data_IF_361791280599
#
_entry.id   IF_361791280599
#
_cell.length_a   1.000
_cell.length_b   1.000
_cell.length_c   1.000
_cell.angle_alpha   90.00
_cell.angle_beta   90.00
_cell.angle_gamma   90.00
#
_symmetry.space_group_name_H-M   'P 1'
#
loop_
_entity.id
_entity.type
_entity.pdbx_description
1 polymer ?
#
# COMPACT_ATOMS: atom_id res chain seq x y z
N UNK A 1 4.66 -31.80 5.70
CA UNK A 1 3.27 -31.75 4.70
C UNK A 1 3.92 -30.11 4.81
N UNK A 2 3.62 -29.63 3.64
CA UNK A 2 3.50 -28.38 2.92
C UNK A 2 2.62 -27.75 3.71
N UNK A 3 2.67 -26.40 4.59
CA UNK A 3 1.98 -25.79 5.20
C UNK A 3 1.74 -24.56 3.94
N UNK A 4 0.47 -24.31 3.52
CA UNK A 4 0.00 -23.89 2.04
C UNK A 4 0.14 -22.91 3.03
N UNK A 5 1.08 -21.35 2.25
CA UNK A 5 0.89 -20.11 2.39
C UNK A 5 -0.46 -19.76 2.43
N UNK A 6 -1.30 -19.72 4.13
CA UNK A 6 -2.37 -19.43 3.45
C UNK A 6 -2.48 -17.52 3.93
N UNK A 7 -3.08 -16.90 2.85
CA UNK A 7 -3.39 -15.76 2.86
C UNK A 7 -4.28 -15.16 3.21
N UNK A 8 -4.12 -14.37 4.37
CA UNK A 8 -5.35 -14.15 5.24
C UNK A 8 -6.04 -12.22 4.79
N UNK A 9 -7.54 -12.50 4.38
CA UNK A 9 -7.83 -11.01 4.13
C UNK A 9 -8.33 -10.33 5.48
N UNK A 10 -7.90 -9.38 5.42
CA UNK A 10 -8.69 -8.35 6.87
C UNK A 10 -9.15 -7.30 5.77
N UNK A 11 -10.02 -6.46 6.51
CA UNK A 11 -11.39 -5.72 6.36
C UNK A 11 -9.99 -4.16 6.57
N UNK A 12 -10.31 -3.43 5.51
CA UNK A 12 -9.69 -2.21 6.22
C UNK A 12 -10.22 -0.99 6.89
N UNK A 13 -9.77 -0.59 7.75
CA UNK A 13 -10.84 0.22 8.42
C UNK A 13 -11.41 1.33 7.38
N UNK A 14 -12.86 1.81 8.05
CA UNK A 14 -13.98 2.02 7.48
C UNK A 14 -13.38 3.69 6.66
N UNK A 15 -12.68 4.18 7.45
CA UNK A 15 -11.89 5.35 7.51
C UNK A 15 -11.33 5.64 6.21
N UNK A 16 -10.33 4.60 5.97
CA UNK A 16 -9.86 4.32 5.41
C UNK A 16 -9.86 3.81 3.60
N UNK A 17 -11.59 3.36 3.49
CA UNK A 17 -11.96 3.21 2.94
C UNK A 17 -12.78 4.25 1.93
N UNK A 18 -13.64 4.84 3.24
CA UNK A 18 -13.69 6.77 2.76
C UNK A 18 -13.26 7.28 2.34
N UNK A 19 -12.21 8.08 2.82
CA UNK A 19 -11.12 8.44 2.41
C UNK A 19 -10.16 7.64 0.85
N UNK A 20 -10.47 6.96 0.69
CA UNK A 20 -10.01 6.26 -0.78
C UNK A 20 -10.65 6.45 -2.07
N UNK A 21 -11.97 6.55 -1.62
CA UNK A 21 -13.76 6.51 -2.10
C UNK A 21 -13.53 7.97 -2.72
N UNK A 22 -12.67 8.88 -2.35
CA UNK A 22 -12.90 10.46 -2.52
C UNK A 22 -11.71 10.31 -3.82
N UNK A 23 -10.87 9.50 -3.84
CA UNK A 23 -9.96 9.72 -5.37
C UNK A 23 -10.38 8.78 -6.03
N UNK A 24 -12.01 7.95 -6.24
CA UNK A 24 -12.22 6.75 -7.02
C UNK A 24 -11.76 5.53 -6.69
N UNK A 25 -11.16 4.80 -5.46
CA UNK A 25 -10.85 3.46 -5.18
C UNK A 25 -12.40 3.14 -4.63
N UNK A 26 -12.65 1.68 -5.17
CA UNK A 26 -14.04 1.10 -4.74
C UNK A 26 -13.29 0.54 -3.87
N UNK A 27 -12.11 -0.10 -3.28
CA UNK A 27 -12.34 -0.98 -2.62
C UNK A 27 -10.60 -1.07 -1.31
N UNK A 28 -10.42 -1.35 -0.39
CA UNK A 28 -9.25 -1.25 -0.24
C UNK A 28 -9.28 -2.87 0.74
N UNK A 29 -8.07 -3.40 0.14
CA UNK A 29 -7.85 -4.87 0.98
C UNK A 29 -6.44 -4.96 1.49
N UNK A 30 -6.62 -5.13 3.19
CA UNK A 30 -5.71 -5.55 3.66
C UNK A 30 -5.20 -7.09 3.44
N UNK A 31 -4.10 -7.52 3.49
CA UNK A 31 -3.84 -9.15 3.36
C UNK A 31 -2.60 -9.05 4.16
N UNK A 32 -2.65 -9.96 4.76
CA UNK A 32 -1.01 -11.02 5.77
C UNK A 32 -1.42 -12.73 5.62
N UNK A 33 0.22 -12.67 5.29
CA UNK A 33 0.71 -14.21 5.50
C UNK A 33 2.00 -14.09 4.98
N UNK A 34 3.29 -15.04 5.05
CA UNK A 34 3.95 -15.67 4.98
C UNK A 34 4.94 -15.77 3.81
N UNK A 35 4.01 -15.30 2.77
CA UNK A 35 4.42 -14.93 1.49
C UNK A 35 5.38 -13.43 1.44
N UNK A 36 5.83 -13.13 -0.03
CA UNK A 36 6.50 -12.42 -0.37
C UNK A 36 5.17 -11.32 -0.98
N UNK A 37 4.12 -10.91 -0.42
CA UNK A 37 3.19 -10.49 -1.58
C UNK A 37 3.63 -9.01 -1.19
N UNK A 38 3.47 -8.32 -2.07
CA UNK A 38 3.77 -6.63 -2.60
C UNK A 38 2.37 -5.80 -1.75
N UNK A 39 2.51 -4.28 -1.74
CA UNK A 39 1.17 -4.10 -2.03
C UNK A 39 1.12 -3.05 -3.69
N UNK A 40 -0.06 -3.05 -3.85
CA UNK A 40 -0.13 -2.46 -5.34
C UNK A 40 -1.65 -2.24 -5.28
N UNK A 41 -2.19 -1.45 -6.94
CA UNK A 41 -3.04 -1.19 -7.09
C UNK A 41 -3.71 -1.86 -8.33
N UNK A 42 -4.80 -2.78 -8.26
CA UNK A 42 -5.66 -3.28 -9.31
C UNK A 42 -6.87 -2.32 -9.68
N UNK A 43 -6.92 -1.76 -10.69
CA UNK A 43 -8.15 -1.46 -11.51
C UNK A 43 -8.39 -0.12 -10.31
N UNK A 44 -9.34 -0.16 -9.67
CA UNK A 44 -9.89 0.87 -9.01
C UNK A 44 -9.60 0.27 -7.29
N UNK A 45 -9.09 -0.84 -6.68
CA UNK A 45 -8.81 -2.05 -5.99
C UNK A 45 -7.32 -1.33 -5.27
N UNK A 46 -7.27 -0.99 -3.72
CA UNK A 46 -5.58 -0.65 -3.12
C UNK A 46 -6.09 -1.99 -2.48
N UNK A 47 -4.14 -2.82 -2.60
CA UNK A 47 -4.37 -3.96 -2.08
C UNK A 47 -2.90 -3.50 -0.98
N UNK A 48 -3.08 -3.72 0.30
CA UNK A 48 -1.78 -3.37 0.86
C UNK A 48 -1.26 -4.53 2.05
N UNK A 49 -0.08 -5.18 1.69
CA UNK A 49 0.39 -6.47 2.53
C UNK A 49 0.87 -5.80 3.41
N UNK A 50 0.45 -6.11 5.04
CA UNK A 50 0.41 -5.80 6.89
C UNK A 50 2.12 -6.67 6.64
N UNK A 51 2.51 -8.06 5.97
CA UNK A 51 3.61 -8.99 6.07
C UNK A 51 4.89 -7.94 5.54
N UNK A 52 5.68 -6.94 6.78
CA UNK A 52 6.71 -6.05 6.72
C UNK A 52 7.80 -7.09 7.06
N UNK A 53 9.03 -6.96 5.95
CA UNK A 53 10.50 -7.42 6.45
C UNK A 53 11.44 -5.95 5.21
N UNK A 54 10.73 -5.43 5.14
CA UNK A 54 11.64 -4.34 4.72
C UNK A 54 11.77 -2.80 5.11
N UNK A 55 11.43 -2.94 6.53
CA UNK A 55 11.65 -1.58 7.12
C UNK A 55 12.77 -0.46 6.73
N UNK A 56 13.85 -1.22 6.57
CA UNK A 56 15.21 -0.02 6.48
C UNK A 56 15.40 0.81 5.11
N UNK A 57 14.41 0.64 4.48
CA UNK A 57 14.44 1.43 3.03
C UNK A 57 13.15 2.59 3.19
N UNK A 58 11.94 2.45 3.44
CA UNK A 58 10.95 3.09 3.92
C UNK A 58 11.17 4.13 4.85
N UNK A 59 11.32 3.79 5.83
CA UNK A 59 12.06 4.75 7.07
C UNK A 59 12.82 5.96 6.76
N UNK A 60 13.90 5.24 5.98
CA UNK A 60 14.65 6.40 5.81
C UNK A 60 13.78 7.92 4.77
N UNK A 61 13.26 7.16 3.65
CA UNK A 61 12.43 7.82 2.73
C UNK A 61 11.48 8.42 2.71
N UNK A 62 10.75 8.03 3.73
CA UNK A 62 9.15 8.54 4.48
C UNK A 62 9.36 9.17 5.51
N UNK A 63 9.95 9.23 6.31
CA UNK A 63 10.75 9.53 8.00
C UNK A 63 9.54 9.25 8.91
N UNK A 64 8.93 8.04 8.94
CA UNK A 64 8.45 7.23 10.05
C UNK A 64 9.12 6.54 10.91
N UNK A 65 8.08 6.51 12.06
CA UNK A 65 8.66 6.01 13.48
C UNK A 65 8.42 4.69 13.76
N UNK A 66 6.94 3.89 13.14
CA UNK A 66 6.33 2.87 13.59
C UNK A 66 5.96 2.03 12.54
N UNK A 67 5.51 1.32 12.67
CA UNK A 67 5.18 0.23 11.49
C UNK A 67 3.76 0.52 11.07
N UNK A 68 2.43 1.26 11.77
CA UNK A 68 1.88 1.72 11.52
C UNK A 68 1.36 3.04 10.71
N UNK A 69 2.35 4.05 11.07
CA UNK A 69 2.77 4.79 10.08
C UNK A 69 3.46 4.15 8.42
N UNK A 70 4.26 3.46 8.76
CA UNK A 70 4.94 2.33 7.49
C UNK A 70 3.87 2.41 6.81
N UNK A 71 2.95 1.15 7.31
CA UNK A 71 1.81 0.73 6.39
C UNK A 71 0.67 1.91 5.53
N UNK A 72 0.47 2.79 6.58
CA UNK A 72 -0.07 3.88 6.45
C UNK A 72 0.30 5.06 4.81
N UNK A 73 1.82 4.96 5.01
CA UNK A 73 2.28 5.36 4.07
C UNK A 73 2.27 5.03 2.75
N UNK A 74 2.65 3.63 2.71
CA UNK A 74 2.22 2.53 1.89
C UNK A 74 0.80 2.55 1.25
N UNK A 75 -0.10 2.63 1.82
CA UNK A 75 -1.74 3.01 1.39
C UNK A 75 -1.12 4.40 0.88
N UNK A 76 -0.94 5.12 1.04
CA UNK A 76 -1.07 6.68 0.22
C UNK A 76 0.01 6.57 -1.04
N UNK A 77 1.25 5.51 -0.96
CA UNK A 77 2.05 5.50 -1.95
C UNK A 77 1.13 4.73 -3.17
N UNK A 78 0.62 3.93 -2.55
CA UNK A 78 -0.29 2.91 -4.06
C UNK A 78 -1.97 3.67 -4.21
N UNK A 79 -2.39 4.35 -3.32
CA UNK A 79 -3.18 5.50 -4.00
C UNK A 79 -2.45 6.60 -4.73
N UNK A 80 -1.40 7.01 -4.74
CA UNK A 80 -0.63 8.31 -5.31
C UNK A 80 -0.60 7.75 -6.99
N UNK A 81 -0.01 6.20 -6.83
CA UNK A 81 -0.12 5.71 -7.98
C UNK A 81 -1.44 5.62 -8.94
N UNK A 82 -2.84 5.14 -8.15
CA UNK A 82 -3.66 5.66 -8.70
C UNK A 82 -4.44 7.11 -9.65
N UNK A 83 -3.80 7.71 -8.01
CA UNK A 83 -4.56 9.53 -9.15
C UNK A 83 -3.27 9.65 -10.20
N UNK A 84 -2.01 9.61 -10.27
CA UNK A 84 -1.22 9.95 -10.92
C UNK A 84 -1.26 8.66 -12.04
N UNK A 85 -2.29 7.63 -12.30
CA UNK A 85 -2.21 7.09 -13.49
C UNK A 85 -0.74 6.30 -13.60
N UNK A 86 0.08 5.94 -12.62
CA UNK A 86 0.94 5.13 -12.44
C UNK A 86 0.78 3.37 -12.13
N UNK A 87 1.39 2.72 -13.08
CA UNK A 87 1.39 0.85 -12.82
C UNK A 87 0.16 0.68 -12.41
N UNK A 88 -1.22 0.88 -12.58
CA UNK A 88 -2.87 0.59 -12.72
C UNK A 88 -3.00 -0.79 -13.44
N UNK A 89 -2.48 -2.11 -12.91
CA UNK A 89 -3.29 -3.11 -13.56
C UNK A 89 -4.55 -2.83 -14.09
N UNK A 90 -4.99 -3.16 -15.20
CA UNK A 90 -6.00 -3.46 -15.55
C UNK A 90 -6.53 -4.91 -15.23
N UNK A 91 -7.51 -4.77 -14.80
CA UNK A 91 -7.89 -5.91 -14.56
C UNK A 91 -8.39 -6.67 -15.82
N UNK A 92 -7.97 -7.96 -16.11
CA UNK A 92 -8.56 -8.78 -17.43
C UNK A 92 -9.37 -9.27 -16.94
N UNK A 93 -10.50 -9.34 -17.82
CA UNK A 93 -12.14 -9.51 -16.83
C UNK A 93 -11.65 -11.49 -17.22
N UNK A 94 -11.71 -11.99 -15.58
CA UNK A 94 -11.78 -13.67 -16.11
C UNK A 94 -10.06 -13.66 -15.59
N UNK A 95 -8.97 -12.93 -15.49
CA UNK A 95 -7.72 -13.00 -15.04
C UNK A 95 -7.60 -13.10 -13.18
N UNK A 96 -7.09 -14.46 -12.65
CA UNK A 96 -7.06 -13.90 -11.16
C UNK A 96 -5.41 -13.24 -11.19
N UNK A 97 -5.65 -12.33 -10.22
CA UNK A 97 -4.22 -11.95 -10.28
C UNK A 97 -3.21 -13.18 -9.36
N UNK A 98 -2.42 -14.12 -10.06
CA UNK A 98 -1.65 -14.71 -9.49
C UNK A 98 -0.32 -13.92 -8.71
N UNK A 99 0.26 -14.41 -8.20
CA UNK A 99 1.73 -14.15 -7.20
C UNK A 99 2.86 -13.70 -8.00
N UNK A 100 2.74 -14.57 -9.56
CA UNK A 100 3.63 -14.03 -10.34
C UNK A 100 3.62 -12.76 -11.04
N UNK A 101 2.83 -12.43 -11.06
CA UNK A 101 2.45 -10.94 -11.15
C UNK A 101 2.75 -9.61 -10.41
N UNK A 102 3.72 -9.90 -9.36
CA UNK A 102 4.17 -9.25 -8.46
C UNK A 102 5.95 -9.70 -8.54
N UNK A 103 6.50 -9.10 -9.58
CA UNK A 103 7.44 -9.10 -9.49
C UNK A 103 8.42 -8.30 -8.68
N UNK A 104 9.28 -8.72 -7.73
CA UNK A 104 10.84 -8.14 -7.15
C UNK A 104 11.60 -7.29 -8.01
N UNK A 105 11.40 -5.84 -7.49
CA UNK A 105 12.27 -4.83 -8.06
C UNK A 105 12.93 -4.82 -7.04
N UNK A 106 14.69 -4.29 -7.30
CA UNK A 106 15.47 -4.16 -6.38
C UNK A 106 15.06 -2.97 -5.76
N UNK A 107 15.76 -2.33 -4.19
CA UNK A 107 15.55 -0.84 -4.61
C UNK A 107 16.08 0.19 -4.84
N UNK A 108 17.23 -0.58 -5.90
CA UNK A 108 17.73 0.54 -6.72
C UNK A 108 17.28 0.97 -7.95
N UNK A 109 16.42 -0.07 -8.62
CA UNK A 109 15.51 0.03 -9.60
C UNK A 109 14.04 0.72 -8.91
N UNK A 110 13.80 0.86 -7.75
CA UNK A 110 12.59 1.86 -7.47
C UNK A 110 12.97 3.22 -6.88
N UNK A 111 14.39 3.22 -6.49
CA UNK A 111 14.78 4.66 -6.36
C UNK A 111 14.69 5.74 -7.88
N UNK A 112 15.34 4.60 -9.15
CA UNK A 112 15.84 4.88 -10.14
C UNK A 112 14.23 5.18 -10.63
N UNK A 113 13.45 4.61 -10.37
CA UNK A 113 12.00 5.43 -11.13
C UNK A 113 11.13 6.27 -10.90
N UNK A 114 10.93 7.24 -11.92
CA UNK A 114 10.61 8.30 -11.83
C UNK A 114 8.78 8.26 -10.85
N UNK A 115 8.52 7.33 -11.83
CA UNK A 115 6.59 7.22 -11.37
C UNK A 115 6.98 6.50 -10.07
N UNK A 116 7.62 6.00 -9.11
CA UNK A 116 7.95 5.43 -7.80
C UNK A 116 8.35 6.95 -6.84
N UNK A 117 9.29 8.07 -7.22
CA UNK A 117 9.62 9.09 -6.38
C UNK A 117 8.41 10.08 -6.74
N UNK A 118 7.82 10.33 -8.00
CA UNK A 118 6.46 10.71 -7.69
C UNK A 118 5.56 10.29 -6.84
N UNK A 119 5.32 9.34 -6.45
CA UNK A 119 4.16 8.92 -5.56
C UNK A 119 5.07 9.05 -4.33
N UNK A 120 6.25 8.65 -4.00
CA UNK A 120 7.19 9.22 -2.62
C UNK A 120 6.55 11.03 -1.94
N UNK A 121 6.86 11.25 -3.36
CA UNK A 121 7.10 13.13 -3.23
C UNK A 121 5.32 13.56 -2.60
N UNK A 122 4.74 12.51 -3.58
CA UNK A 122 3.03 12.80 -2.60
C UNK A 122 2.49 12.31 -1.60
N UNK A 123 3.18 10.96 -0.79
CA UNK A 123 3.29 10.93 0.45
C UNK A 123 3.90 11.95 1.62
N UNK A 124 5.48 12.38 0.96
CA UNK A 124 5.82 13.49 2.01
C UNK A 124 4.86 15.01 2.21
N UNK A 125 4.35 15.35 0.64
CA UNK A 125 3.48 16.67 0.35
C UNK A 125 2.18 16.19 1.28
N UNK A 126 1.50 14.88 1.51
CA UNK A 126 0.60 14.67 2.30
C UNK A 126 0.71 14.85 3.74
N UNK A 127 1.71 14.10 3.54
CA UNK A 127 2.10 14.50 5.43
C UNK A 127 2.55 15.82 6.10
N UNK A 128 3.36 16.73 5.05
CA UNK A 128 3.30 17.77 5.54
C UNK A 128 2.13 18.93 5.49
N UNK A 129 1.14 18.83 4.38
CA UNK A 129 0.13 19.73 4.58
C UNK A 129 -1.01 19.25 5.11
N UNK A 130 -1.01 17.72 5.04
CA UNK A 130 -2.40 17.24 6.33
C UNK A 130 -1.96 16.14 7.16
N UNK A 131 -1.17 16.87 8.18
CA UNK A 131 -0.29 15.78 9.47
C UNK A 131 -2.14 14.92 10.60
N UNK A 132 -2.46 15.99 10.78
CA UNK A 132 -3.82 15.49 11.43
C UNK A 132 -4.57 14.48 10.56
N UNK A 133 -4.36 14.54 9.14
CA UNK A 133 -5.28 13.77 8.58
C UNK A 133 -5.02 12.36 8.30
N UNK A 134 -3.31 12.29 8.14
CA UNK A 134 -2.12 11.05 8.53
C UNK A 134 -2.30 10.63 9.12
N UNK A 135 -2.23 11.40 10.78
CA UNK A 135 -2.55 10.60 12.19
C UNK A 135 -3.93 10.30 12.13
N UNK A 136 -5.19 10.44 11.48
CA UNK A 136 -5.91 9.99 11.65
C UNK A 136 -6.15 8.50 11.04
N UNK A 137 -5.25 8.74 9.45
CA UNK A 137 -5.23 7.12 9.16
C UNK A 137 -4.18 6.13 10.12
N UNK A 138 -3.51 6.51 10.41
CA UNK A 138 -2.09 5.95 11.91
C UNK A 138 -3.57 5.14 12.51
N UNK A 139 -4.19 6.17 13.15
CA UNK A 139 -4.83 5.74 14.49
C UNK A 139 -5.76 4.43 14.06
N UNK A 140 -6.50 4.89 12.63
CA UNK A 140 -8.00 4.48 12.72
C UNK A 140 -7.15 2.81 11.81
N UNK A 141 -6.10 2.25 11.44
CA UNK A 141 -5.30 1.27 11.63
C UNK A 141 -4.95 0.77 12.69
N UNK A 142 -4.44 1.43 13.40
CA UNK A 142 -3.43 0.84 14.77
C UNK A 142 -5.54 -0.12 15.86
N UNK A 143 -6.22 0.76 15.27
CA UNK A 143 -7.87 0.34 16.20
C UNK A 143 -8.29 -0.99 15.12
N UNK A 144 -7.98 -0.90 14.30
CA UNK A 144 -8.43 -2.24 13.32
C UNK A 144 -7.17 -3.51 13.67
N UNK A 145 -5.86 -2.97 14.19
CA UNK A 145 -4.68 -4.36 13.79
C UNK A 145 -4.95 -5.08 15.43
N UNK A 146 -5.42 -4.32 16.35
CA UNK A 146 -5.64 -4.95 17.85
C UNK A 146 -7.28 -4.72 18.13
#
# INVERSE_FOLDING_TARGET
MAIKNELIKIKAPQFWEEFARGYGISEVILIKGDGSYKSMIIGDIVVINLHYREVGGYRKILDVECYEEVITAKFLHELAHYVKKHYVQKMKQGKIITLEDVCERTLEEILADPCEREAWDFVLEFKHEKPELFQALVESLKACLH
#
